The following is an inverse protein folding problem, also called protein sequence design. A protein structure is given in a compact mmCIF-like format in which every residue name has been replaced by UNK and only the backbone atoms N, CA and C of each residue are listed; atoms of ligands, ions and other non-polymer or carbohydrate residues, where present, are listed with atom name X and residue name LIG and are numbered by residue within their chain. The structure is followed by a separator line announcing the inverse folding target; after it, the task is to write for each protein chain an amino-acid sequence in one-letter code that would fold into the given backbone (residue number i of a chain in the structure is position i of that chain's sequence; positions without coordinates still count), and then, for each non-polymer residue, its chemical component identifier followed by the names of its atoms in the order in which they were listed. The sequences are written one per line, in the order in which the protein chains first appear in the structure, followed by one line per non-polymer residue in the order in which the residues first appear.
data_IF_175336887543
#
_entry.id   IF_175336887543
#
_cell.length_a   1.000
_cell.length_b   1.000
_cell.length_c   1.000
_cell.angle_alpha   90.00
_cell.angle_beta   90.00
_cell.angle_gamma   90.00
#
_symmetry.space_group_name_H-M   'P 1'
#
loop_
_entity.id
_entity.type
_entity.pdbx_description
1 polymer ?
#
# COMPACT_ATOMS: atom_id res chain seq x y z
N UNK A 1 -23.61 7.02 3.69
CA UNK A 1 -23.43 7.95 3.21
C UNK A 1 -21.82 8.41 3.55
N UNK A 2 -20.91 8.28 2.87
CA UNK A 2 -19.45 8.87 3.10
C UNK A 2 -19.16 10.17 1.82
N UNK A 3 -19.29 10.92 2.32
CA UNK A 3 -19.22 12.43 1.24
C UNK A 3 -17.70 13.40 1.43
N UNK A 4 -16.83 12.29 1.46
CA UNK A 4 -15.60 13.35 0.86
C UNK A 4 -14.84 12.04 0.45
N UNK A 5 -14.16 11.72 -1.11
CA UNK A 5 -13.39 11.51 -1.42
C UNK A 5 -13.19 12.16 -3.13
N UNK A 6 -12.87 13.20 -3.27
CA UNK A 6 -12.71 14.22 -4.56
C UNK A 6 -10.97 13.65 -4.60
N UNK A 7 -10.63 12.45 -5.17
CA UNK A 7 -9.21 12.10 -5.62
C UNK A 7 -8.93 12.92 -6.20
N UNK A 8 -8.47 14.07 -6.47
CA UNK A 8 -7.68 14.82 -7.35
C UNK A 8 -6.46 14.04 -7.37
N UNK A 9 -6.31 13.09 -8.51
CA UNK A 9 -5.49 12.45 -9.41
C UNK A 9 -4.40 13.34 -9.28
N UNK A 10 -3.00 13.44 -8.72
CA UNK A 10 -2.12 14.31 -10.05
C UNK A 10 -2.03 13.77 -10.81
N UNK A 11 -1.87 14.34 -12.01
CA UNK A 11 -1.90 14.43 -13.40
C UNK A 11 -0.48 13.78 -13.39
N UNK A 12 -0.16 12.41 -13.61
CA UNK A 12 0.43 11.39 -14.12
C UNK A 12 1.64 11.85 -15.33
N UNK A 13 2.84 12.43 -15.37
CA UNK A 13 3.67 12.20 -16.88
C UNK A 13 3.67 10.97 -17.58
N UNK A 14 4.08 10.69 -18.36
CA UNK A 14 4.33 9.32 -19.62
C UNK A 14 5.54 8.91 -18.75
N UNK A 15 6.20 9.56 -18.22
CA UNK A 15 7.79 9.12 -17.28
C UNK A 15 7.19 8.66 -16.30
N UNK A 16 6.17 8.69 -15.29
CA UNK A 16 5.28 8.43 -14.18
C UNK A 16 4.65 7.23 -14.70
N UNK A 17 4.03 7.44 -15.44
CA UNK A 17 3.49 5.70 -16.32
C UNK A 17 4.51 4.60 -16.49
N UNK A 18 4.95 4.75 -17.17
CA UNK A 18 6.65 4.20 -17.47
C UNK A 18 7.24 3.43 -15.82
N UNK A 19 7.43 4.17 -15.29
CA UNK A 19 8.14 3.74 -13.71
C UNK A 19 6.97 3.17 -13.29
N UNK A 20 5.99 3.62 -12.89
CA UNK A 20 4.66 2.41 -12.51
C UNK A 20 4.30 1.17 -13.00
N UNK A 21 4.64 1.07 -14.45
CA UNK A 21 4.65 -0.55 -14.76
C UNK A 21 5.52 -0.83 -14.50
N UNK A 22 6.98 -0.41 -14.62
CA UNK A 22 8.23 -1.36 -14.61
C UNK A 22 8.33 -1.84 -12.87
N UNK A 23 7.88 -0.79 -12.06
CA UNK A 23 7.68 -1.19 -10.73
C UNK A 23 6.49 -2.90 -10.33
N UNK A 24 5.67 -2.44 -11.39
CA UNK A 24 4.53 -3.11 -11.49
C UNK A 24 4.90 -4.93 -12.12
N UNK A 25 5.76 -4.37 -12.74
CA UNK A 25 6.20 -5.81 -13.48
C UNK A 25 7.33 -6.66 -12.59
N UNK A 26 8.17 -5.63 -12.34
CA UNK A 26 9.17 -6.70 -11.10
C UNK A 26 8.60 -6.67 -9.52
N UNK A 27 7.55 -6.27 -9.08
CA UNK A 27 6.51 -6.65 -8.15
C UNK A 27 5.96 -8.01 -7.87
N UNK A 28 5.16 -8.00 -9.74
CA UNK A 28 4.87 -9.87 -10.37
C UNK A 28 5.73 -10.88 -10.62
N UNK A 29 7.07 -10.56 -10.94
CA UNK A 29 7.96 -11.50 -10.80
C UNK A 29 8.29 -11.72 -9.41
N UNK A 30 8.47 -11.00 -8.46
CA UNK A 30 9.01 -11.44 -7.15
C UNK A 30 8.13 -11.69 -6.33
N UNK A 31 6.93 -11.79 -6.52
CA UNK A 31 5.43 -12.41 -5.78
C UNK A 31 5.46 -13.61 -6.05
N UNK A 32 5.81 -13.78 -7.32
CA UNK A 32 6.29 -15.78 -8.09
C UNK A 32 7.21 -15.94 -6.83
N UNK A 33 8.44 -15.58 -6.52
CA UNK A 33 9.71 -15.67 -6.04
C UNK A 33 8.92 -17.12 -4.61
N UNK A 34 9.00 -18.03 -4.35
CA UNK A 34 8.24 -18.57 -3.91
C UNK A 34 8.39 -18.43 -1.62
N UNK A 35 9.28 -17.98 -1.37
CA UNK A 35 9.45 -17.91 0.25
C UNK A 35 9.95 -16.88 0.78
N UNK A 36 10.38 -15.33 0.24
CA UNK A 36 11.17 -14.38 0.80
C UNK A 36 10.29 -13.09 0.72
N UNK A 37 9.84 -12.86 -0.72
CA UNK A 37 9.28 -11.53 -0.72
C UNK A 37 8.17 -10.74 0.12
N UNK A 38 7.63 -11.71 -0.06
CA UNK A 38 6.42 -11.36 1.25
C UNK A 38 6.50 -10.84 2.20
N UNK A 39 7.45 -11.81 2.70
CA UNK A 39 8.05 -11.99 4.19
C UNK A 39 8.88 -10.07 4.49
N UNK A 40 9.37 -9.84 3.57
CA UNK A 40 10.15 -8.76 3.37
C UNK A 40 9.75 -7.33 2.73
N UNK A 41 8.29 -7.43 2.24
CA UNK A 41 7.76 -6.52 1.38
C UNK A 41 7.56 -5.45 3.14
N UNK A 42 7.95 -4.55 2.32
CA UNK A 42 7.91 -3.06 3.42
C UNK A 42 7.78 -2.22 2.07
N UNK A 43 6.20 -1.51 2.03
CA UNK A 43 5.86 -0.61 1.71
C UNK A 43 5.74 0.82 2.01
N UNK A 44 6.80 1.50 1.91
CA UNK A 44 7.10 2.38 2.51
C UNK A 44 7.03 3.90 1.89
N UNK A 45 5.77 4.67 1.81
CA UNK A 45 5.44 5.23 1.11
C UNK A 45 5.63 7.22 1.56
N UNK A 46 6.55 7.32 2.48
CA UNK A 46 7.00 8.34 2.86
C UNK A 46 7.95 8.75 3.62
N UNK A 47 9.09 7.44 3.98
CA UNK A 47 10.64 7.40 4.80
C UNK A 47 11.58 7.37 3.93
N UNK A 48 12.66 8.42 3.27
CA UNK A 48 13.63 8.44 3.30
C UNK A 48 14.15 8.12 4.63
N UNK A 49 14.26 6.91 4.99
CA UNK A 49 15.07 6.76 5.89
C UNK A 49 16.00 5.70 5.65
N UNK A 50 17.14 5.98 5.44
CA UNK A 50 18.79 5.39 5.21
C UNK A 50 18.73 4.36 5.84
N UNK A 51 18.12 3.31 5.65
CA UNK A 51 17.89 1.79 6.01
C UNK A 51 18.77 0.95 4.87
N UNK A 52 19.70 1.06 5.90
CA UNK A 52 21.22 -0.30 6.18
C UNK A 52 20.73 -1.30 6.46
N UNK A 53 19.62 -1.93 6.19
CA UNK A 53 19.38 -3.33 6.18
C UNK A 53 19.17 -3.70 4.65
N UNK A 54 20.19 -5.19 4.36
CA UNK A 54 20.09 -5.38 2.97
C UNK A 54 18.23 -6.07 2.89
N UNK A 55 17.79 -5.99 2.55
CA UNK A 55 16.20 -6.27 1.92
C UNK A 55 15.61 -5.59 1.18
N UNK A 56 14.89 -6.07 0.40
CA UNK A 56 14.43 -5.86 -1.08
C UNK A 56 14.33 -4.26 -1.68
N UNK A 57 14.98 -3.38 -2.20
CA UNK A 57 15.19 -2.50 -2.67
C UNK A 57 14.48 -2.41 -3.98
N UNK A 58 13.22 -2.37 -3.55
CA UNK A 58 12.38 -1.62 -4.73
C UNK A 58 12.03 0.16 -4.45
N UNK A 59 12.67 0.56 -5.58
CA UNK A 59 12.59 1.81 -5.37
C UNK A 59 10.86 1.89 -5.82
N UNK A 60 9.98 2.84 -4.86
CA UNK A 60 8.80 3.19 -5.41
C UNK A 60 8.84 3.94 -5.78
N UNK A 61 8.14 4.62 -6.96
CA UNK A 61 8.19 5.86 -7.96
C UNK A 61 6.90 6.65 -7.34
N UNK A 62 7.26 7.86 -7.42
CA UNK A 62 6.33 9.10 -6.48
C UNK A 62 5.03 8.75 -7.48
N UNK A 63 3.62 8.68 -6.39
CA UNK A 63 2.43 9.08 -6.79
C UNK A 63 2.22 7.44 -7.15
N UNK A 64 2.14 6.43 -6.44
CA UNK A 64 1.79 5.01 -5.99
C UNK A 64 1.33 4.21 -4.90
N UNK A 65 0.12 5.86 -4.11
CA UNK A 65 -0.59 5.04 -2.43
C UNK A 65 -1.61 3.91 -3.00
N UNK A 66 -2.15 3.50 -4.32
CA UNK A 66 -2.85 2.59 -4.81
C UNK A 66 -2.39 1.75 -4.88
N UNK A 67 -0.95 1.23 -4.74
CA UNK A 67 -0.32 0.66 -5.68
C UNK A 67 0.32 -0.28 -4.12
N UNK A 68 0.09 0.71 -2.57
CA UNK A 68 0.77 -0.15 -1.51
C UNK A 68 -0.19 -0.89 -0.50
N UNK A 69 0.18 -1.62 0.03
CA UNK A 69 -1.41 -2.35 0.85
C UNK A 69 -1.34 -1.67 2.12
N UNK A 70 -0.53 -0.69 2.75
CA UNK A 70 -0.47 0.12 3.97
C UNK A 70 -0.74 1.44 3.25
N UNK A 71 -1.17 2.29 2.29
CA UNK A 71 -1.73 3.21 1.81
C UNK A 71 -3.10 2.84 1.87
N UNK A 72 -3.84 1.59 0.63
CA UNK A 72 -5.12 1.75 0.20
C UNK A 72 -5.88 0.90 1.63
N UNK A 73 -5.01 0.40 2.23
CA UNK A 73 -6.12 -0.40 3.10
C UNK A 73 -5.39 -0.27 4.91
N UNK A 74 -4.26 -0.56 5.57
CA UNK A 74 -3.79 -0.59 6.63
C UNK A 74 -4.20 0.78 7.25
N UNK A 75 -3.79 2.12 6.68
CA UNK A 75 -4.11 3.74 7.00
C UNK A 75 -5.61 3.70 7.11
N UNK A 76 -6.58 3.22 6.24
CA UNK A 76 -7.60 3.58 6.32
C UNK A 76 -8.27 2.70 7.62
N UNK A 77 -7.86 1.10 7.17
CA UNK A 77 -8.40 0.39 8.61
C UNK A 77 -7.90 0.89 10.31
N UNK A 78 -6.90 1.49 10.09
CA UNK A 78 -6.49 2.12 11.59
C UNK A 78 -7.44 3.50 11.90
N UNK A 79 -7.59 4.58 11.03
CA UNK A 79 -8.07 5.78 10.63
C UNK A 79 -9.50 5.07 11.25
N UNK A 80 -10.34 4.09 10.86
CA UNK A 80 -11.60 3.90 11.09
C UNK A 80 -11.49 3.35 12.33
N UNK A 81 -10.63 2.49 13.43
CA UNK A 81 -10.31 1.92 14.54
C UNK A 81 -10.35 3.50 15.60
N UNK A 82 -9.89 3.96 15.52
CA UNK A 82 -9.58 5.57 15.71
C UNK A 82 -10.47 6.30 16.06
N UNK A 83 -11.46 6.35 14.85
CA UNK A 83 -12.93 7.03 15.10
C UNK A 83 -14.06 6.28 15.75
N UNK A 84 -13.99 4.79 16.02
CA UNK A 84 -14.41 4.03 16.76
C UNK A 84 -14.53 4.42 18.05
N UNK A 85 -12.93 4.87 18.49
CA UNK A 85 -12.42 5.05 20.24
C UNK A 85 -11.12 5.68 20.11
N UNK A 86 -11.88 7.25 20.06
CA UNK A 86 -10.83 7.83 20.20
C UNK A 86 -9.62 7.51 21.65
N UNK A 87 -8.10 7.84 21.02
CA UNK A 87 -7.71 7.47 22.29
C UNK A 87 -6.87 9.07 22.86
N UNK A 88 -6.88 8.99 24.08
CA UNK A 88 -6.89 10.09 25.20
C UNK A 88 -5.21 10.92 25.49
N UNK A 89 -4.21 10.44 24.43
CA UNK A 89 -3.12 10.52 24.73
C UNK A 89 -2.14 9.70 23.52
N UNK A 90 -0.89 9.73 23.38
CA UNK A 90 -0.07 9.69 22.43
C UNK A 90 0.04 8.10 22.99
N UNK A 91 0.44 7.75 24.00
CA UNK A 91 0.92 6.21 24.58
C UNK A 91 -0.32 5.55 24.31
N UNK A 92 -1.30 5.50 24.49
CA UNK A 92 -2.84 5.05 24.19
C UNK A 92 -2.81 4.96 22.38
N UNK A 93 -2.63 5.85 21.80
CA UNK A 93 -2.80 5.69 20.98
C UNK A 93 -1.42 4.53 20.56
N UNK A 94 -0.20 4.92 20.76
CA UNK A 94 0.71 3.83 20.17
C UNK A 94 0.55 2.23 20.86
N UNK A 95 -0.34 2.28 21.83
CA UNK A 95 -0.66 0.59 22.31
C UNK A 95 -1.69 0.27 21.19
N UNK A 96 -3.07 1.05 20.89
CA UNK A 96 -3.98 0.83 20.30
C UNK A 96 -3.40 0.09 18.67
N UNK A 97 -2.39 1.57 18.52
CA UNK A 97 -2.28 0.90 16.69
C UNK A 97 -1.18 -0.40 16.96
N UNK A 98 -0.56 -1.07 17.82
CA UNK A 98 -0.18 -2.21 17.90
C UNK A 98 -0.99 -3.19 18.07
N UNK A 99 -2.10 -2.90 18.71
CA UNK A 99 -3.23 -3.93 19.19
C UNK A 99 -3.97 -4.43 18.14
N UNK A 100 -4.68 -3.21 17.72
CA UNK A 100 -5.09 -3.32 16.22
C UNK A 100 -4.49 -3.67 15.10
N UNK A 101 -3.10 -3.90 15.17
CA UNK A 101 -2.20 -4.52 13.79
C UNK A 101 -2.00 -6.03 14.39
N UNK A 102 -1.99 -6.04 15.45
CA UNK A 102 -1.74 -7.70 15.89
C UNK A 102 -2.95 -8.15 15.80
N UNK A 103 -4.35 -8.08 16.13
CA UNK A 103 -5.59 -8.60 15.71
C UNK A 103 -5.73 -8.66 14.38
N UNK A 104 -5.12 -8.48 12.98
CA UNK A 104 -5.59 -8.25 11.79
C UNK A 104 -5.46 -10.23 11.44
N UNK A 105 -6.52 -10.36 11.61
CA UNK A 105 -6.48 -12.33 10.80
C UNK A 105 -5.80 -12.07 9.36
N UNK A 106 -5.15 -13.78 9.45
CA UNK A 106 -4.54 -13.96 8.69
C UNK A 106 -5.30 -13.94 7.39
N UNK A 107 -6.85 -14.26 7.00
CA UNK A 107 -7.29 -14.62 6.16
C UNK A 107 -7.55 -12.93 5.17
N UNK A 108 -7.58 -12.00 6.07
CA UNK A 108 -7.79 -10.73 5.98
C UNK A 108 -6.44 -10.09 5.00
N UNK A 109 -5.49 -10.82 5.81
CA UNK A 109 -3.99 -10.25 4.90
C UNK A 109 -4.09 -10.76 3.56
N UNK A 110 -4.58 -12.05 3.74
CA UNK A 110 -4.36 -13.34 2.50
C UNK A 110 -5.39 -12.18 1.25
N UNK A 111 -6.39 -11.50 1.50
CA UNK A 111 -7.67 -10.76 0.92
C UNK A 111 -6.47 -9.58 0.51
N UNK A 112 -6.16 -8.90 1.73
CA UNK A 112 -5.21 -7.89 1.38
C UNK A 112 -3.95 -8.03 0.23
N UNK A 113 -3.42 -9.19 -0.17
CA UNK A 113 -2.49 -9.62 -0.95
C UNK A 113 -2.55 -9.97 -2.20
N UNK A 114 -4.01 -10.87 -2.20
CA UNK A 114 -4.63 -11.00 -3.58
C UNK A 114 -5.00 -9.52 -4.24
N UNK A 115 -5.57 -8.68 -3.80
CA UNK A 115 -6.22 -7.17 -3.83
C UNK A 115 -4.60 -6.59 -4.50
N UNK A 116 -3.56 -6.90 -3.68
CA UNK A 116 -2.18 -5.89 -4.00
C UNK A 116 -1.87 -6.76 -5.57
N UNK A 117 -1.74 -7.85 -5.62
CA UNK A 117 -1.44 -8.47 -7.15
C UNK A 117 -2.61 -7.93 -8.21
N UNK A 118 -3.51 -7.77 -7.62
CA UNK A 118 -5.03 -7.83 -8.93
C UNK A 118 -4.48 -6.21 -8.62
N UNK A 119 -4.08 -5.19 -8.29
CA UNK A 119 -3.92 -3.84 -8.64
C UNK A 119 -2.62 -3.39 -9.28
N UNK A 120 -1.98 -4.51 -9.53
CA UNK A 120 -0.32 -4.33 -10.21
C UNK A 120 -0.77 -4.47 -10.72
N UNK A 121 -1.21 -6.00 -11.36
CA UNK A 121 -1.84 -6.18 -12.69
C UNK A 121 -2.52 -5.74 -13.49
N UNK A 122 -3.50 -4.32 -12.55
CA UNK A 122 -4.19 -3.65 -13.65
C UNK A 122 -3.57 -2.80 -13.75
N UNK A 123 -2.28 -1.95 -12.97
CA UNK A 123 -1.49 -0.91 -13.41
C UNK A 123 -0.87 -1.12 -14.89
N UNK A 124 -0.26 -2.18 -14.76
CA UNK A 124 0.26 -3.38 -15.77
C UNK A 124 -0.77 -2.51 -17.03
N UNK A 125 -2.16 -3.32 -17.29
CA UNK A 125 -3.07 -2.91 -18.64
C UNK A 125 -3.13 -1.55 -19.05
N UNK A 126 -3.31 -0.62 -17.64
CA UNK A 126 -3.76 1.10 -18.15
C UNK A 126 -2.33 1.29 -18.58
N UNK A 127 -1.51 0.47 -18.88
CA UNK A 127 0.05 1.65 -19.17
C UNK A 127 0.69 2.56 -17.81
N UNK A 128 0.52 2.23 -16.92
CA UNK A 128 0.76 3.04 -15.27
C UNK A 128 0.02 3.99 -15.15
N UNK A 129 -1.01 3.95 -16.14
CA UNK A 129 -2.18 5.40 -15.68
C UNK A 129 -2.82 5.06 -14.20
N UNK A 130 -3.30 6.10 -13.78
CA UNK A 130 -4.07 6.05 -12.24
C UNK A 130 -5.74 5.07 -12.47
N UNK A 131 -5.92 4.10 -11.43
CA UNK A 131 -7.57 4.08 -12.16
C UNK A 131 -7.91 4.96 -11.12
N UNK A 132 -8.61 5.32 -12.96
CA UNK A 132 -10.46 6.18 -12.03
C UNK A 132 -11.63 4.91 -12.19
N UNK A 133 -12.17 4.84 -11.64
CA UNK A 133 -12.79 4.09 -11.04
C UNK A 133 -12.94 2.37 -10.68
N UNK A 134 -12.71 2.28 -10.04
CA UNK A 134 -13.59 0.78 -9.55
C UNK A 134 -13.86 0.67 -8.39
N UNK A 135 -15.44 1.04 -8.58
CA UNK A 135 -16.51 1.07 -7.13
C UNK A 135 -16.89 -0.45 -7.40
#
# INVERSE_FOLDING_TARGET
MFPYRIQIHQKLSEADKNRRKEMGKVLLDKIEEPDTFLKNLWTTDEAHFHLDVKRCKIEWPPYTPDLSPTDFYLWGYLKNKEYEEKPRGLNQLKEKIKDEISAIEGPVLKAVMQNFTLRIKKCIEVNGGHREHIL
#
